data_IF_144235270659
#
_entry.id   IF_144235270659
#
_cell.length_a   1.000
_cell.length_b   1.000
_cell.length_c   1.000
_cell.angle_alpha   90.00
_cell.angle_beta   90.00
_cell.angle_gamma   90.00
#
_symmetry.space_group_name_H-M   'P 1'
#
loop_
_entity.id
_entity.type
_entity.pdbx_description
1 polymer ?
#
# COMPACT_ATOMS: atom_id res chain seq x y z
N UNK A 1 -76.35 20.38 76.89
CA UNK A 1 -74.87 18.99 75.79
C UNK A 1 -74.94 19.52 74.60
N UNK A 2 -76.01 19.64 74.02
CA UNK A 2 -76.60 20.00 72.05
C UNK A 2 -75.44 21.50 71.76
N UNK A 3 -75.62 22.04 72.52
CA UNK A 3 -75.29 23.60 72.03
C UNK A 3 -73.51 23.53 71.93
N UNK A 4 -72.95 22.68 72.73
CA UNK A 4 -71.45 22.80 73.23
C UNK A 4 -71.27 21.61 72.00
N UNK A 5 -72.02 20.65 71.35
CA UNK A 5 -71.48 19.93 70.59
C UNK A 5 -71.92 20.83 68.95
N UNK A 6 -72.93 21.10 68.73
CA UNK A 6 -73.08 22.31 67.63
C UNK A 6 -71.24 23.20 67.58
N UNK A 7 -71.27 24.15 68.61
CA UNK A 7 -70.11 25.07 68.68
C UNK A 7 -68.74 23.81 68.32
N UNK A 8 -68.50 23.42 68.79
CA UNK A 8 -67.47 21.79 68.53
C UNK A 8 -67.15 21.63 66.72
N UNK A 9 -68.21 21.73 66.32
CA UNK A 9 -68.60 20.96 64.75
C UNK A 9 -68.41 22.17 64.05
N UNK A 10 -68.75 23.75 64.20
CA UNK A 10 -68.69 24.95 63.35
C UNK A 10 -67.12 24.80 63.78
N UNK A 11 -66.73 24.70 64.75
CA UNK A 11 -65.24 25.39 64.81
C UNK A 11 -64.40 24.35 63.83
N UNK A 12 -64.68 22.64 64.01
CA UNK A 12 -64.00 21.91 62.95
C UNK A 12 -64.44 22.09 61.57
N UNK A 13 -65.57 22.24 61.71
CA UNK A 13 -65.36 22.52 59.69
C UNK A 13 -65.11 23.75 59.54
N UNK A 14 -64.59 24.92 60.19
CA UNK A 14 -64.05 26.60 60.05
C UNK A 14 -62.66 25.81 59.93
N UNK A 15 -61.60 24.88 60.77
CA UNK A 15 -60.65 24.43 60.77
C UNK A 15 -60.08 23.77 59.32
N UNK A 16 -61.22 22.86 58.70
CA UNK A 16 -60.92 22.55 57.73
C UNK A 16 -60.79 23.00 56.43
N UNK A 17 -62.07 23.89 56.47
CA UNK A 17 -62.47 24.67 55.21
C UNK A 17 -60.90 25.81 55.11
N UNK A 18 -60.59 25.90 56.61
CA UNK A 18 -58.65 26.85 56.56
C UNK A 18 -57.86 25.89 55.74
N UNK A 19 -58.18 25.07 56.12
CA UNK A 19 -56.80 23.69 55.94
C UNK A 19 -57.02 23.10 54.14
N UNK A 20 -58.18 23.35 54.15
CA UNK A 20 -58.66 22.91 52.48
C UNK A 20 -58.32 24.15 51.16
N UNK A 21 -58.64 25.50 52.05
CA UNK A 21 -58.23 26.72 51.28
C UNK A 21 -56.71 26.82 50.89
N UNK A 22 -55.67 26.48 52.77
CA UNK A 22 -54.50 26.58 52.32
C UNK A 22 -53.72 25.72 51.40
N UNK A 23 -53.94 24.20 51.54
CA UNK A 23 -53.97 23.17 50.50
C UNK A 23 -53.89 23.69 48.84
N UNK A 24 -55.78 23.90 48.55
CA UNK A 24 -55.12 24.76 47.21
C UNK A 24 -54.31 25.58 46.84
N UNK A 25 -54.07 27.00 47.89
CA UNK A 25 -53.16 27.60 47.45
C UNK A 25 -52.01 27.21 47.35
N UNK A 26 -51.26 26.19 47.88
CA UNK A 26 -50.05 25.46 48.03
C UNK A 26 -49.97 24.64 46.64
N UNK A 27 -50.97 23.75 46.18
CA UNK A 27 -51.46 23.81 44.92
C UNK A 27 -51.31 24.19 44.08
N UNK A 28 -51.91 25.35 43.92
CA UNK A 28 -51.84 26.39 42.81
C UNK A 28 -50.53 27.12 42.46
N UNK A 29 -49.60 27.31 43.90
CA UNK A 29 -48.26 27.71 43.54
C UNK A 29 -47.45 26.37 43.51
N UNK A 30 -47.62 25.57 43.37
CA UNK A 30 -46.58 24.40 42.92
C UNK A 30 -46.70 24.33 41.45
N UNK A 31 -48.12 24.33 40.80
CA UNK A 31 -48.36 24.29 39.13
C UNK A 31 -47.50 25.48 38.62
N UNK A 32 -48.15 26.86 39.50
CA UNK A 32 -47.11 28.02 38.49
C UNK A 32 -45.79 27.70 38.46
N UNK A 33 -45.38 27.17 39.78
CA UNK A 33 -43.51 27.16 39.61
C UNK A 33 -43.17 25.59 38.78
N UNK A 34 -44.24 24.65 38.39
CA UNK A 34 -43.74 24.09 37.39
C UNK A 34 -44.13 24.27 35.84
N UNK A 35 -45.22 25.07 35.51
CA UNK A 35 -45.25 25.90 34.63
C UNK A 35 -43.91 27.09 33.90
N UNK A 36 -43.75 27.38 35.01
CA UNK A 36 -42.26 28.32 34.91
C UNK A 36 -41.28 27.76 35.20
N UNK A 37 -41.25 26.18 35.14
CA UNK A 37 -40.09 25.79 35.15
C UNK A 37 -39.67 24.54 33.75
N UNK A 38 -41.10 24.32 33.07
CA UNK A 38 -41.42 23.61 31.99
C UNK A 38 -41.16 25.04 30.87
N UNK A 39 -41.69 26.46 31.04
CA UNK A 39 -41.30 27.08 30.15
C UNK A 39 -39.74 27.77 29.86
N UNK A 40 -38.88 27.51 31.31
CA UNK A 40 -37.73 27.77 31.30
C UNK A 40 -37.73 26.77 30.41
N UNK A 41 -37.31 25.31 30.38
CA UNK A 41 -36.82 24.38 29.54
C UNK A 41 -37.51 24.14 28.02
N UNK A 42 -38.50 24.76 27.65
CA UNK A 42 -38.94 25.18 26.39
C UNK A 42 -38.00 25.93 25.86
N UNK A 43 -37.66 27.15 26.67
CA UNK A 43 -36.92 28.42 26.05
C UNK A 43 -35.51 27.95 25.79
N UNK A 44 -35.00 27.71 26.67
CA UNK A 44 -33.49 26.70 26.49
C UNK A 44 -33.88 25.85 25.28
N UNK A 45 -34.25 25.42 25.10
CA UNK A 45 -34.90 24.08 24.06
C UNK A 45 -35.14 24.64 22.65
N UNK A 46 -35.73 25.69 22.67
CA UNK A 46 -35.60 26.61 21.43
C UNK A 46 -34.55 27.26 21.09
N UNK A 47 -33.56 28.24 21.81
CA UNK A 47 -32.35 28.14 22.05
C UNK A 47 -31.65 27.75 21.01
N UNK A 48 -31.28 26.36 21.48
CA UNK A 48 -30.47 25.17 21.46
C UNK A 48 -30.78 24.53 19.81
N UNK A 49 -32.68 24.80 19.24
CA UNK A 49 -32.51 24.51 18.22
C UNK A 49 -32.14 25.45 17.00
N UNK A 50 -32.67 26.64 17.28
CA UNK A 50 -32.12 28.17 16.60
C UNK A 50 -30.34 28.10 16.17
N UNK A 51 -29.45 27.71 17.20
CA UNK A 51 -28.47 27.63 17.22
C UNK A 51 -28.17 26.01 16.08
N UNK A 52 -28.84 25.22 16.22
CA UNK A 52 -28.40 24.17 15.52
C UNK A 52 -28.79 24.39 14.00
N UNK A 53 -29.97 24.64 14.17
CA UNK A 53 -30.46 25.17 13.09
C UNK A 53 -29.59 26.47 12.16
N UNK A 54 -28.93 27.46 12.51
CA UNK A 54 -28.37 28.44 12.46
C UNK A 54 -26.58 28.08 11.82
N UNK A 55 -26.28 26.66 12.40
CA UNK A 55 -25.36 26.07 12.06
C UNK A 55 -25.49 24.74 10.94
N UNK A 56 -26.38 24.14 11.31
CA UNK A 56 -26.63 22.90 9.75
C UNK A 56 -26.90 23.73 8.79
N UNK A 57 -27.32 25.04 8.53
CA UNK A 57 -27.50 26.12 7.52
C UNK A 57 -26.36 26.71 7.20
N UNK A 58 -25.51 27.17 8.00
CA UNK A 58 -23.98 27.75 7.66
C UNK A 58 -23.16 26.27 7.02
N UNK A 59 -23.52 25.03 7.26
CA UNK A 59 -23.22 24.03 6.82
C UNK A 59 -23.53 23.45 5.41
N UNK A 60 -24.71 23.46 5.56
CA UNK A 60 -25.10 23.25 4.32
C UNK A 60 -25.06 24.33 3.44
N UNK A 61 -24.56 25.86 3.57
CA UNK A 61 -24.27 26.58 2.63
C UNK A 61 -22.23 26.55 2.25
N UNK A 62 -21.40 25.86 3.23
CA UNK A 62 -20.60 24.94 3.00
C UNK A 62 -20.52 24.49 2.22
N UNK A 63 -21.36 23.52 2.25
CA UNK A 63 -21.17 21.88 1.39
C UNK A 63 -21.97 22.71 -0.11
N UNK A 64 -22.49 23.42 -0.27
CA UNK A 64 -22.93 24.13 -1.66
C UNK A 64 -22.22 25.04 -2.20
N UNK A 65 -21.21 25.55 -1.40
CA UNK A 65 -20.05 26.67 -2.07
C UNK A 65 -18.88 26.08 -2.39
N UNK A 66 -18.44 24.98 -1.35
CA UNK A 66 -17.10 24.87 -1.79
C UNK A 66 -16.87 23.18 -1.94
N UNK A 67 -17.67 22.07 -1.35
CA UNK A 67 -17.93 20.74 -1.58
C UNK A 67 -18.75 20.53 -3.26
N UNK A 68 -19.18 20.87 -3.57
CA UNK A 68 -20.21 20.50 -4.90
C UNK A 68 -19.12 21.39 -5.91
N UNK A 69 -18.50 22.41 -5.68
CA UNK A 69 -18.08 23.13 -6.91
C UNK A 69 -16.25 22.05 -7.06
N UNK A 70 -15.72 21.67 -5.86
CA UNK A 70 -14.55 20.93 -5.85
C UNK A 70 -14.99 19.21 -5.93
N UNK A 71 -16.03 18.73 -6.67
CA UNK A 71 -16.13 17.79 -6.77
C UNK A 71 -16.84 17.61 -8.28
N UNK A 72 -17.50 18.74 -8.75
CA UNK A 72 -17.45 18.98 -10.31
C UNK A 72 -15.96 19.32 -11.06
N UNK A 73 -15.22 19.82 -10.40
CA UNK A 73 -13.89 20.03 -10.85
C UNK A 73 -13.02 18.38 -10.85
N UNK A 74 -13.15 17.85 -9.77
CA UNK A 74 -12.67 16.60 -9.83
C UNK A 74 -13.29 15.71 -10.93
N UNK A 75 -14.74 15.40 -10.91
CA UNK A 75 -15.25 14.83 -11.80
C UNK A 75 -14.62 15.21 -13.29
N UNK A 76 -14.68 15.98 -13.77
CA UNK A 76 -14.18 16.91 -14.80
C UNK A 76 -12.79 16.47 -14.98
N UNK A 77 -12.06 16.57 -14.52
CA UNK A 77 -10.49 15.96 -13.92
C UNK A 77 -10.45 14.88 -14.17
N UNK A 78 -11.04 13.90 -13.50
CA UNK A 78 -11.06 12.13 -13.92
C UNK A 78 -11.51 11.78 -15.57
N UNK A 79 -12.19 12.55 -15.56
CA UNK A 79 -12.99 12.23 -16.94
C UNK A 79 -12.07 12.82 -18.25
N UNK A 80 -10.88 13.43 -18.13
CA UNK A 80 -10.01 14.48 -19.04
C UNK A 80 -9.04 13.02 -18.81
N UNK A 81 -8.64 12.24 -17.94
CA UNK A 81 -7.85 11.58 -17.46
C UNK A 81 -8.29 10.20 -18.06
N UNK A 82 -9.39 9.88 -18.19
CA UNK A 82 -10.70 8.49 -18.57
C UNK A 82 -10.14 8.46 -20.16
N UNK A 83 -10.44 9.84 -20.51
CA UNK A 83 -10.06 10.29 -21.94
C UNK A 83 -9.19 10.10 -22.32
N UNK A 84 -8.05 10.57 -21.83
CA UNK A 84 -6.11 10.36 -22.09
C UNK A 84 -5.56 8.97 -22.02
N UNK A 85 -6.14 8.34 -21.24
CA UNK A 85 -6.35 6.70 -20.93
C UNK A 85 -7.14 6.14 -22.06
N UNK A 86 -8.26 6.25 -22.14
CA UNK A 86 -8.91 5.42 -23.75
C UNK A 86 -8.18 5.94 -24.67
N UNK A 87 -7.33 7.13 -25.07
CA UNK A 87 -6.30 7.42 -26.39
C UNK A 87 -5.49 6.44 -26.08
N UNK A 88 -4.66 6.14 -25.42
CA UNK A 88 -3.63 5.58 -24.42
C UNK A 88 -3.81 4.02 -25.24
N UNK A 89 -4.85 3.72 -24.49
CA UNK A 89 -5.21 2.27 -25.01
C UNK A 89 -4.84 2.00 -26.15
N UNK A 90 -6.18 2.74 -27.27
CA UNK A 90 -6.47 2.92 -29.15
C UNK A 90 -4.93 2.92 -29.31
N UNK A 91 -4.11 3.73 -29.03
CA UNK A 91 -2.63 3.64 -29.65
C UNK A 91 -1.89 2.04 -29.23
N UNK A 92 -2.13 2.06 -28.13
CA UNK A 92 -1.56 0.77 -27.43
C UNK A 92 -1.50 -0.36 -28.80
N UNK A 93 -3.45 -0.74 -29.03
CA UNK A 93 -4.07 -1.83 -30.06
C UNK A 93 -3.37 -1.38 -31.11
N UNK A 94 -3.65 -0.26 -31.57
CA UNK A 94 -2.79 0.19 -32.57
C UNK A 94 -1.56 -0.73 -33.20
N UNK A 95 -0.15 -0.57 -31.79
CA UNK A 95 0.60 -0.86 -32.18
C UNK A 95 0.61 -3.06 -32.12
N UNK A 96 -0.57 -3.14 -31.33
CA UNK A 96 -0.41 -5.09 -30.95
C UNK A 96 -0.63 -5.10 -32.01
N UNK A 97 -1.95 -4.79 -33.06
CA UNK A 97 -2.19 -5.36 -34.71
C UNK A 97 -0.85 -5.43 -35.33
N UNK A 98 -0.46 -3.87 -35.57
CA UNK A 98 0.78 -3.84 -36.27
C UNK A 98 1.92 -5.15 -35.82
N UNK A 99 2.26 -4.98 -34.99
CA UNK A 99 3.24 -6.21 -34.41
C UNK A 99 2.29 -8.07 -34.79
N UNK A 100 1.14 -8.44 -34.67
CA UNK A 100 0.60 -9.24 -35.07
C UNK A 100 0.44 -9.86 -36.44
N UNK A 101 0.14 -8.80 -37.10
CA UNK A 101 0.82 -8.68 -38.58
C UNK A 101 2.09 -8.51 -38.98
N UNK A 102 3.19 -8.53 -38.21
CA UNK A 102 4.96 -8.96 -38.57
C UNK A 102 4.87 -10.30 -38.27
N UNK A 103 4.37 -10.93 -36.89
CA UNK A 103 4.22 -11.90 -36.41
C UNK A 103 3.78 -13.00 -37.59
N UNK A 104 2.88 -13.00 -37.72
CA UNK A 104 2.31 -13.67 -39.24
C UNK A 104 2.78 -13.60 -40.27
N UNK A 105 3.61 -12.57 -40.59
CA UNK A 105 4.68 -12.35 -42.34
C UNK A 105 5.63 -13.23 -42.24
N UNK A 106 6.35 -13.23 -40.91
CA UNK A 106 7.81 -14.15 -40.39
C UNK A 106 6.90 -15.44 -40.21
N UNK A 107 6.07 -15.86 -40.15
CA UNK A 107 5.59 -17.25 -39.74
C UNK A 107 5.75 -17.57 -41.02
N UNK A 108 4.82 -16.91 -42.33
CA UNK A 108 4.93 -17.10 -43.11
C UNK A 108 6.30 -17.76 -43.96
N UNK A 109 6.84 -16.37 -43.40
CA UNK A 109 8.49 -16.97 -44.09
C UNK A 109 8.97 -18.00 -43.71
N UNK A 110 8.89 -18.07 -42.28
CA UNK A 110 9.37 -19.61 -42.12
C UNK A 110 8.81 -20.85 -42.43
N UNK A 111 7.50 -20.73 -42.80
CA UNK A 111 7.25 -22.15 -43.09
C UNK A 111 7.40 -22.30 -45.10
N UNK A 112 7.73 -20.82 -45.69
CA UNK A 112 8.43 -20.88 -47.02
C UNK A 112 10.19 -21.51 -46.90
N UNK A 113 10.31 -20.73 -46.09
CA UNK A 113 11.91 -21.33 -45.60
C UNK A 113 11.84 -23.27 -45.56
N UNK A 114 10.62 -23.66 -44.74
CA UNK A 114 11.00 -25.10 -44.52
C UNK A 114 10.27 -25.69 -45.63
N UNK A 115 9.45 -25.56 -46.43
CA UNK A 115 9.37 -25.92 -47.49
C UNK A 115 10.65 -26.04 -48.88
N UNK A 116 11.46 -24.85 -48.75
CA UNK A 116 12.97 -24.71 -49.60
C UNK A 116 13.77 -25.50 -49.06
N UNK A 117 13.73 -25.61 -47.63
CA UNK A 117 15.07 -27.19 -47.00
C UNK A 117 14.08 -28.34 -46.87
N UNK A 118 13.07 -28.95 -47.63
CA UNK A 118 12.36 -29.86 -48.47
C UNK A 118 12.98 -29.88 -49.85
N UNK A 119 12.72 -29.23 -50.78
CA UNK A 119 12.83 -29.23 -51.98
C UNK A 119 14.86 -29.05 -52.16
N UNK A 120 15.11 -28.59 -50.98
CA UNK A 120 16.80 -28.75 -51.31
C UNK A 120 16.99 -30.21 -50.61
N UNK A 121 16.87 -30.57 -49.82
CA UNK A 121 16.72 -32.19 -49.70
C UNK A 121 16.29 -33.09 -51.16
N UNK A 122 15.33 -32.55 -51.79
CA UNK A 122 15.07 -33.59 -52.57
C UNK A 122 16.01 -33.45 -53.95
N UNK A 123 16.31 -32.14 -54.21
CA UNK A 123 17.50 -31.83 -54.92
C UNK A 123 18.79 -32.58 -54.67
N UNK A 124 19.39 -32.76 -53.18
CA UNK A 124 20.50 -32.99 -53.01
C UNK A 124 20.08 -34.81 -53.45
N UNK A 125 18.66 -35.56 -53.18
CA UNK A 125 19.09 -36.93 -52.65
C UNK A 125 18.73 -37.40 -54.39
N UNK A 126 18.42 -36.32 -55.38
CA UNK A 126 18.82 -36.93 -56.71
C UNK A 126 20.25 -36.14 -57.40
N UNK A 127 20.75 -35.53 -57.00
CA UNK A 127 22.48 -35.52 -57.43
C UNK A 127 22.98 -36.60 -56.63
N UNK A 128 22.66 -37.12 -55.65
CA UNK A 128 23.09 -38.19 -54.93
C UNK A 128 23.24 -39.49 -55.60
N UNK A 129 22.14 -39.49 -56.36
CA UNK A 129 21.61 -40.93 -57.29
C UNK A 129 22.64 -40.60 -58.43
N UNK A 130 22.75 -39.53 -58.68
CA UNK A 130 23.75 -39.26 -60.44
C UNK A 130 24.96 -39.22 -59.55
N UNK A 131 25.33 -38.68 -58.72
CA UNK A 131 26.92 -39.13 -58.21
C UNK A 131 27.17 -40.21 -57.99
N UNK A 132 25.93 -40.99 -57.75
CA UNK A 132 26.31 -42.68 -57.62
C UNK A 132 26.95 -43.56 -59.17
N UNK A 133 26.49 -43.15 -60.17
CA UNK A 133 26.85 -42.86 -61.35
C UNK A 133 28.10 -42.61 -62.04
N UNK A 134 28.84 -41.69 -61.35
CA UNK A 134 29.82 -40.87 -61.88
C UNK A 134 31.40 -41.08 -60.94
N UNK A 135 31.86 -41.72 -60.81
CA UNK A 135 32.81 -41.93 -59.63
C UNK A 135 34.37 -41.46 -60.02
N UNK A 136 35.09 -39.71 -60.40
CA UNK A 136 36.56 -39.38 -59.98
C UNK A 136 36.15 -38.42 -59.54
N UNK A 137 35.50 -37.20 -60.71
CA UNK A 137 35.62 -36.43 -59.95
C UNK A 137 34.75 -35.38 -58.70
N UNK A 138 34.38 -36.20 -57.60
CA UNK A 138 33.82 -36.12 -56.92
C UNK A 138 34.47 -36.44 -55.15
N UNK A 139 35.72 -36.18 -55.09
CA UNK A 139 36.16 -36.21 -53.95
C UNK A 139 36.23 -34.96 -53.02
N UNK A 140 36.87 -34.16 -54.41
CA UNK A 140 37.19 -32.85 -53.78
C UNK A 140 35.77 -31.62 -53.81
N UNK A 141 34.86 -32.32 -54.13
CA UNK A 141 33.28 -31.68 -53.96
C UNK A 141 32.69 -32.09 -52.65
N UNK A 142 33.01 -33.25 -52.51
CA UNK A 142 32.87 -34.05 -51.19
C UNK A 142 33.19 -33.56 -49.67
N UNK A 143 34.31 -33.43 -50.06
CA UNK A 143 35.20 -32.67 -48.85
C UNK A 143 34.57 -30.71 -48.22
N UNK A 144 34.20 -30.36 -49.56
CA UNK A 144 33.72 -29.42 -49.56
C UNK A 144 32.33 -29.05 -48.90
N UNK A 145 31.65 -30.09 -49.27
CA UNK A 145 30.34 -30.68 -48.55
C UNK A 145 30.03 -30.90 -47.53
N UNK A 146 31.28 -31.35 -46.73
CA UNK A 146 31.12 -31.67 -45.75
C UNK A 146 31.78 -30.81 -44.57
N UNK A 147 32.02 -29.71 -45.04
CA UNK A 147 33.02 -28.69 -44.48
C UNK A 147 31.25 -27.92 -44.16
N UNK A 148 30.58 -27.66 -45.16
CA UNK A 148 29.64 -26.88 -45.06
C UNK A 148 28.48 -27.59 -44.80
N UNK A 149 28.17 -29.01 -44.55
CA UNK A 149 27.54 -29.57 -43.46
C UNK A 149 27.76 -29.47 -41.97
N UNK A 150 29.26 -29.46 -41.81
CA UNK A 150 29.41 -28.57 -40.53
C UNK A 150 29.06 -27.81 -39.49
N UNK A 151 29.17 -26.97 -40.50
CA UNK A 151 28.25 -25.33 -40.41
C UNK A 151 27.13 -25.48 -40.42
N UNK A 152 26.69 -26.11 -40.94
CA UNK A 152 24.75 -26.08 -40.94
C UNK A 152 24.19 -26.66 -39.72
N UNK A 153 25.45 -27.84 -39.34
CA UNK A 153 24.88 -28.73 -38.03
C UNK A 153 24.88 -27.65 -36.75
N UNK A 154 26.18 -26.85 -36.87
CA UNK A 154 26.26 -25.63 -35.71
C UNK A 154 25.33 -24.49 -36.02
N UNK A 155 24.91 -24.27 -37.37
CA UNK A 155 23.69 -23.50 -37.45
C UNK A 155 22.42 -24.43 -36.66
N UNK A 156 22.30 -25.15 -36.93
CA UNK A 156 21.22 -26.13 -36.73
C UNK A 156 21.39 -26.27 -34.98
N UNK A 157 22.47 -26.09 -34.15
CA UNK A 157 22.15 -26.41 -32.70
C UNK A 157 21.82 -25.09 -31.91
N UNK A 158 22.52 -23.62 -32.95
CA UNK A 158 22.39 -22.49 -32.63
C UNK A 158 20.65 -21.90 -32.85
N UNK A 159 19.90 -22.85 -33.67
CA UNK A 159 18.69 -22.76 -33.52
C UNK A 159 17.42 -23.27 -32.43
N UNK A 160 18.61 -24.89 -32.35
CA UNK A 160 17.73 -25.50 -31.48
C UNK A 160 17.62 -24.60 -29.82
N UNK A 161 18.71 -23.65 -29.56
CA UNK A 161 19.12 -22.99 -28.41
C UNK A 161 18.33 -22.09 -28.29
N UNK A 162 17.84 -21.39 -29.88
CA UNK A 162 16.70 -20.06 -30.46
C UNK A 162 15.35 -20.52 -29.85
N UNK A 163 15.10 -21.87 -30.77
CA UNK A 163 14.00 -22.14 -29.83
C UNK A 163 13.83 -22.58 -28.43
N UNK A 164 14.88 -23.22 -27.63
CA UNK A 164 14.67 -23.56 -26.25
C UNK A 164 14.17 -22.32 -25.74
N UNK A 165 14.81 -21.32 -26.25
CA UNK A 165 14.77 -19.91 -25.62
C UNK A 165 13.49 -18.77 -25.69
N UNK A 166 12.98 -18.93 -27.20
CA UNK A 166 11.48 -18.94 -27.52
C UNK A 166 10.64 -19.60 -26.69
N UNK A 167 10.41 -20.87 -26.55
CA UNK A 167 9.47 -21.66 -25.68
C UNK A 167 9.69 -20.99 -24.12
N UNK A 168 10.95 -20.47 -23.28
CA UNK A 168 11.06 -20.49 -22.02
C UNK A 168 10.27 -18.86 -22.47
N UNK A 169 10.48 -17.65 -23.24
CA UNK A 169 9.90 -16.78 -23.33
C UNK A 169 8.26 -16.48 -23.34
N UNK A 170 8.03 -18.22 -23.89
CA UNK A 170 6.44 -18.41 -24.08
C UNK A 170 5.60 -18.59 -22.66
N UNK A 171 6.19 -19.19 -22.17
CA UNK A 171 5.95 -20.12 -20.77
C UNK A 171 5.65 -18.87 -19.86
N UNK A 172 7.39 -17.81 -19.69
CA UNK A 172 7.21 -16.87 -19.05
C UNK A 172 6.01 -15.74 -19.34
N UNK A 173 5.91 -15.51 -20.83
CA UNK A 173 4.31 -14.72 -20.90
C UNK A 173 3.39 -15.64 -20.69
N UNK A 174 2.89 -16.55 -20.85
CA UNK A 174 1.84 -17.36 -20.44
C UNK A 174 1.42 -17.47 -18.95
N UNK A 175 2.48 -17.62 -17.91
CA UNK A 175 2.34 -17.04 -16.72
C UNK A 175 2.61 -15.97 -16.58
N UNK A 176 2.48 -14.75 -17.02
CA UNK A 176 2.32 -12.97 -16.85
C UNK A 176 0.88 -13.34 -17.24
N UNK A 177 0.57 -13.51 -18.37
CA UNK A 177 -1.02 -13.66 -19.16
C UNK A 177 -2.02 -14.47 -18.12
N UNK A 178 -1.85 -15.53 -17.43
CA UNK A 178 -2.08 -16.62 -16.14
C UNK A 178 -2.23 -15.47 -15.03
N UNK A 179 -1.66 -14.62 -14.72
CA UNK A 179 -1.42 -14.17 -13.27
C UNK A 179 -2.46 -12.48 -13.98
N UNK A 180 -2.25 -12.07 -14.98
CA UNK A 180 -3.05 -10.72 -15.36
C UNK A 180 -4.11 -11.70 -15.74
N UNK A 181 -4.98 -12.87 -15.98
CA UNK A 181 -6.50 -13.24 -16.06
C UNK A 181 -6.67 -13.55 -14.81
N UNK A 182 -6.16 -14.01 -14.04
CA UNK A 182 -6.22 -14.28 -12.51
C UNK A 182 -6.74 -13.11 -11.80
N UNK A 183 -6.45 -11.83 -11.70
CA UNK A 183 -6.14 -10.30 -11.64
C UNK A 183 -7.46 -9.84 -12.12
N UNK A 184 -7.61 -10.08 -13.71
CA UNK A 184 -8.97 -9.54 -14.14
C UNK A 184 -10.01 -10.22 -13.60
N UNK A 185 -10.22 -11.49 -13.17
CA UNK A 185 -11.22 -11.86 -12.89
C UNK A 185 -11.46 -11.75 -11.49
N UNK A 186 -10.87 -11.79 -10.81
CA UNK A 186 -10.86 -11.63 -9.40
C UNK A 186 -11.60 -9.78 -8.42
N UNK A 187 -10.77 -9.18 -9.99
CA UNK A 187 -11.33 -7.86 -9.76
C UNK A 187 -12.77 -7.65 -10.27
N UNK A 188 -12.83 -8.41 -11.25
CA UNK A 188 -14.34 -8.45 -11.78
C UNK A 188 -15.53 -9.13 -11.17
N UNK A 189 -15.12 -10.26 -10.33
CA UNK A 189 -15.97 -10.85 -9.26
C UNK A 189 -16.46 -9.95 -8.30
N UNK A 190 -15.07 -9.41 -7.53
CA UNK A 190 -14.99 -8.37 -6.51
C UNK A 190 -16.10 -7.05 -6.95
N UNK A 191 -15.67 -6.47 -7.87
CA UNK A 191 -16.92 -5.52 -8.68
C UNK A 191 -18.27 -5.82 -8.80
N UNK A 192 -18.71 -7.31 -9.12
CA UNK A 192 -20.07 -7.94 -9.06
C UNK A 192 -20.65 -7.84 -8.04
N UNK A 193 -19.81 -8.37 -7.00
CA UNK A 193 -20.43 -8.73 -5.50
C UNK A 193 -20.74 -7.33 -4.63
N UNK A 194 -19.72 -6.33 -5.07
CA UNK A 194 -19.36 -4.96 -4.66
C UNK A 194 -20.94 -4.18 -5.38
N UNK A 195 -21.32 -4.61 -6.48
CA UNK A 195 -22.67 -3.73 -6.82
C UNK A 195 -23.63 -4.69 -6.47
N UNK A 196 -23.79 -5.88 -6.32
CA UNK A 196 -25.05 -7.16 -5.77
C UNK A 196 -25.48 -6.63 -4.23
N UNK A 197 -23.93 -6.26 -3.61
CA UNK A 197 -24.42 -6.16 -2.15
C UNK A 197 -25.02 -4.53 -1.40
N UNK A 198 -24.27 -3.86 -2.51
CA UNK A 198 -25.03 -2.30 -1.86
C UNK A 198 -24.65 -1.42 -0.48
N UNK A 199 -23.29 -2.06 -0.15
CA UNK A 199 -22.73 -1.77 1.22
C UNK A 199 -22.20 -0.20 0.62
N UNK A 200 -22.06 0.60 1.45
CA UNK A 200 -21.21 2.12 1.64
C UNK A 200 -19.82 1.79 1.90
N UNK A 201 -19.17 2.51 0.80
CA UNK A 201 -17.57 2.31 1.15
C UNK A 201 -17.00 2.40 2.97
N UNK A 202 -17.08 1.77 3.23
CA UNK A 202 -16.52 2.16 4.89
C UNK A 202 -15.97 0.48 5.52
N UNK A 203 -14.81 0.28 5.39
CA UNK A 203 -14.45 -1.16 6.50
C UNK A 203 -14.17 -2.03 5.22
N UNK A 204 -12.99 -2.56 5.45
CA UNK A 204 -12.72 -3.96 4.81
C UNK A 204 -12.62 -3.77 3.45
N UNK A 205 -13.08 -2.87 2.33
CA UNK A 205 -12.87 -3.29 0.23
C UNK A 205 -11.97 -2.65 0.49
N UNK A 206 -11.05 -1.94 1.01
CA UNK A 206 -9.79 -1.03 0.81
C UNK A 206 -8.74 -2.44 1.02
N UNK A 207 -8.81 -3.49 0.93
CA UNK A 207 -7.71 -4.65 1.43
C UNK A 207 -6.68 -4.64 0.28
N UNK A 208 -8.04 -4.67 -1.38
CA UNK A 208 -7.34 -5.17 -2.58
C UNK A 208 -6.49 -4.04 -3.34
N UNK A 209 -6.20 -2.55 -3.02
CA UNK A 209 -5.75 -1.43 -3.88
C UNK A 209 -4.76 -1.46 -2.73
N UNK A 210 -3.44 -1.20 -3.99
CA UNK A 210 -1.84 -0.85 -2.90
C UNK A 210 -2.34 0.64 -2.38
N UNK A 211 -2.36 0.35 -1.16
CA UNK A 211 -2.47 1.50 -0.19
C UNK A 211 -0.72 2.13 -0.19
N UNK A 212 -0.02 1.75 0.04
CA UNK A 212 1.57 1.89 0.10
C UNK A 212 3.04 0.80 -0.36
N UNK A 213 3.88 1.52 -0.77
CA UNK A 213 5.26 1.03 -1.65
C UNK A 213 5.82 0.64 -0.19
N UNK A 214 6.87 -0.49 -0.40
CA UNK A 214 7.82 -0.85 0.62
C UNK A 214 8.97 -1.29 -0.44
N UNK A 215 10.12 -1.07 -0.06
CA UNK A 215 11.42 -1.14 -0.38
C UNK A 215 12.40 -1.64 0.57
N UNK A 216 13.54 -2.79 0.27
CA UNK A 216 13.87 -3.63 0.94
C UNK A 216 15.39 -3.85 -0.02
N UNK A 217 16.61 -3.19 0.63
CA UNK A 217 17.51 -3.60 -0.05
C UNK A 217 18.80 -3.32 1.33
N UNK A 218 19.89 -4.81 0.94
CA UNK A 218 21.03 -4.51 2.07
C UNK A 218 22.39 -4.89 0.94
N UNK A 219 23.50 -4.48 1.33
CA UNK A 219 24.79 -4.82 0.94
C UNK A 219 24.95 -6.05 1.07
N UNK A 220 24.71 -6.70 2.53
CA UNK A 220 25.17 -7.98 3.02
C UNK A 220 24.59 -8.97 2.69
N UNK A 221 24.92 -9.95 1.71
CA UNK A 221 24.14 -11.27 1.42
C UNK A 221 23.80 -11.98 2.63
N UNK A 222 24.21 -12.34 3.29
CA UNK A 222 24.31 -13.32 4.37
C UNK A 222 22.96 -12.48 5.53
N UNK A 223 22.86 -10.88 5.38
CA UNK A 223 21.45 -10.90 6.26
C UNK A 223 20.45 -10.50 5.21
N UNK A 224 20.17 -10.75 3.97
CA UNK A 224 19.35 -10.46 3.54
C UNK A 224 18.10 -11.19 3.45
N UNK A 225 18.21 -12.64 3.92
CA UNK A 225 17.32 -13.23 4.84
C UNK A 225 16.79 -13.12 5.71
N UNK A 226 17.34 -12.99 6.84
CA UNK A 226 17.42 -12.49 8.20
C UNK A 226 16.44 -11.10 8.12
N UNK A 227 17.15 -9.90 7.65
CA UNK A 227 16.22 -8.82 7.22
C UNK A 227 15.05 -9.25 6.31
N UNK A 228 14.84 -9.82 5.54
CA UNK A 228 13.38 -10.01 4.84
C UNK A 228 12.86 -10.76 5.85
N UNK A 229 12.92 -11.58 6.42
CA UNK A 229 11.90 -12.19 7.66
C UNK A 229 11.62 -10.92 8.55
N UNK A 230 12.53 -10.31 8.99
CA UNK A 230 12.31 -9.25 10.11
C UNK A 230 11.35 -7.95 9.20
N UNK A 231 11.58 -7.77 8.47
CA UNK A 231 10.81 -6.43 7.52
C UNK A 231 9.51 -7.15 7.63
N UNK A 232 9.74 -8.38 6.91
CA UNK A 232 8.13 -8.94 6.25
C UNK A 232 7.09 -9.32 7.48
N UNK A 233 7.87 -9.47 8.72
CA UNK A 233 7.77 -9.40 10.46
C UNK A 233 6.93 -8.12 10.52
N UNK A 234 7.74 -7.03 10.53
CA UNK A 234 7.20 -5.80 10.69
C UNK A 234 5.90 -5.18 10.14
N UNK A 235 6.07 -5.19 8.81
CA UNK A 235 4.82 -5.37 7.60
C UNK A 235 3.89 -5.77 8.57
N UNK A 236 3.87 -7.37 8.62
CA UNK A 236 2.60 -8.02 8.86
C UNK A 236 2.05 -7.55 10.15
N UNK A 237 2.82 -6.75 11.65
CA UNK A 237 2.55 -6.30 12.87
C UNK A 237 1.90 -5.10 12.73
N UNK A 238 2.06 -4.24 11.59
CA UNK A 238 1.86 -2.87 11.07
C UNK A 238 0.72 -3.10 10.51
N UNK A 239 -0.36 -3.90 10.31
CA UNK A 239 -0.84 -4.15 9.21
C UNK A 239 -1.52 -4.24 8.10
N UNK A 240 -0.28 -4.27 7.31
CA UNK A 240 0.27 -4.36 5.92
C UNK A 240 0.24 -5.75 5.90
N UNK A 241 -0.83 -5.59 4.29
CA UNK A 241 -0.38 -7.03 4.02
C UNK A 241 0.19 -6.88 2.60
N UNK A 242 1.29 -7.92 2.29
CA UNK A 242 2.28 -7.74 1.18
C UNK A 242 1.33 -8.69 0.04
N UNK A 243 1.13 -7.53 -0.95
CA UNK A 243 0.54 -8.05 -2.13
C UNK A 243 1.05 -8.71 -3.41
N UNK A 244 2.22 -8.34 -3.31
CA UNK A 244 3.01 -8.82 -4.53
C UNK A 244 4.36 -8.04 -3.95
N UNK A 245 5.74 -8.65 -4.73
CA UNK A 245 6.96 -8.32 -4.54
C UNK A 245 7.48 -8.35 -5.88
N UNK A 246 8.61 -7.81 -6.00
CA UNK A 246 9.34 -7.65 -7.61
C UNK A 246 11.14 -7.33 -7.45
N UNK A 247 11.66 -8.23 -7.66
CA UNK A 247 12.78 -8.37 -7.76
C UNK A 247 13.39 -7.14 -8.47
N UNK A 248 14.59 -5.74 -8.51
CA UNK A 248 14.38 -4.81 -9.12
C UNK A 248 16.18 -5.13 -9.80
N UNK A 249 16.29 -5.58 -10.58
CA UNK A 249 18.09 -6.07 -10.60
C UNK A 249 18.17 -5.10 -11.64
N UNK A 250 19.31 -4.64 -12.33
CA UNK A 250 19.70 -3.65 -13.17
C UNK A 250 20.46 -5.09 -14.26
N UNK A 251 19.53 -5.57 -15.07
CA UNK A 251 19.73 -6.77 -16.07
C UNK A 251 19.84 -8.16 -15.17
N UNK A 252 19.09 -8.88 -15.76
CA UNK A 252 18.86 -10.51 -14.85
C UNK A 252 20.12 -10.79 -14.34
N UNK A 253 19.21 -11.64 -13.17
CA UNK A 253 19.86 -12.72 -11.75
C UNK A 253 21.62 -12.58 -12.30
N UNK A 254 22.29 -11.29 -12.29
CA UNK A 254 23.72 -11.85 -11.90
C UNK A 254 24.08 -12.58 -10.63
N UNK A 255 24.37 -13.73 -10.62
CA UNK A 255 25.12 -14.25 -8.87
C UNK A 255 25.79 -13.35 -8.21
N UNK A 256 25.55 -12.78 -7.09
CA UNK A 256 26.44 -12.52 -6.35
C UNK A 256 26.42 -10.38 -6.50
N UNK A 257 25.07 -10.55 -6.92
CA UNK A 257 24.41 -9.03 -6.88
C UNK A 257 23.57 -8.44 -5.83
N UNK A 258 23.69 -7.92 -4.80
CA UNK A 258 22.55 -7.47 -3.43
C UNK A 258 21.41 -7.47 -4.45
N UNK A 259 20.18 -8.31 -3.70
CA UNK A 259 18.92 -8.11 -4.40
C UNK A 259 18.17 -7.44 -3.44
N UNK A 260 17.40 -6.08 -5.03
CA UNK A 260 16.57 -4.66 -4.20
C UNK A 260 15.30 -5.47 -4.56
N UNK A 261 14.66 -5.53 -3.54
CA UNK A 261 13.18 -5.79 -3.57
C UNK A 261 12.35 -4.76 -3.09
N UNK A 262 11.01 -4.99 -4.15
CA UNK A 262 10.07 -3.84 -4.14
C UNK A 262 8.70 -5.00 -3.90
N UNK A 263 8.22 -4.35 -2.62
CA UNK A 263 6.83 -4.61 -1.94
C UNK A 263 5.48 -3.77 -2.33
N UNK A 264 4.52 -4.33 -2.65
CA UNK A 264 3.04 -3.14 -2.64
C UNK A 264 2.34 -3.81 -1.39
N UNK A 265 2.19 -2.54 -0.94
CA UNK A 265 1.41 -3.01 0.65
C UNK A 265 0.13 -2.70 0.47
N UNK A 266 -1.07 -3.45 1.10
CA UNK A 266 -2.49 -2.76 1.27
C UNK A 266 -2.68 -2.88 2.67
N UNK A 267 -4.08 -2.15 3.05
CA UNK A 267 -4.53 -1.98 4.35
C UNK A 267 -4.55 -1.34 4.95
N UNK A 268 -4.05 0.03 4.88
CA UNK A 268 -4.01 1.07 5.98
C UNK A 268 -3.96 2.13 4.83
N UNK A 269 -4.37 3.26 5.10
CA UNK A 269 -3.67 4.47 4.77
C UNK A 269 -2.61 5.34 4.74
N UNK A 270 -2.24 6.15 4.10
CA UNK A 270 -0.65 6.79 4.03
C UNK A 270 -0.57 7.22 5.24
N UNK A 271 -1.79 8.36 5.54
CA UNK A 271 -1.79 9.03 6.77
C UNK A 271 -1.18 8.41 8.16
N UNK A 272 -2.74 7.75 8.11
CA UNK A 272 -2.41 6.72 9.13
C UNK A 272 -1.59 6.25 9.73
N UNK A 273 -1.25 5.36 8.83
CA UNK A 273 0.41 5.06 8.95
C UNK A 273 1.51 5.86 9.17
N UNK A 274 1.27 7.10 8.53
CA UNK A 274 2.78 8.11 9.02
C UNK A 274 2.41 8.35 10.73
N UNK A 275 1.19 8.36 10.96
CA UNK A 275 0.46 8.69 12.49
C UNK A 275 1.05 7.31 13.20
N UNK A 276 1.17 6.40 13.16
CA UNK A 276 1.18 5.32 13.44
C UNK A 276 2.82 4.70 13.66
N UNK A 277 3.85 5.20 12.74
CA UNK A 277 5.40 5.54 13.00
C UNK A 277 5.89 6.24 13.48
N UNK A 278 5.22 7.40 13.61
CA UNK A 278 5.80 8.33 13.96
C UNK A 278 5.51 8.02 15.72
N UNK A 279 4.39 7.47 16.16
CA UNK A 279 4.46 7.29 17.58
C UNK A 279 5.45 6.12 18.02
N UNK A 280 5.72 5.23 17.18
CA UNK A 280 6.59 4.44 17.32
C UNK A 280 7.65 4.80 17.80
N UNK A 281 8.38 5.45 16.98
CA UNK A 281 9.67 6.23 16.92
C UNK A 281 9.81 6.78 17.78
N UNK A 282 8.80 7.78 18.28
CA UNK A 282 8.64 8.44 19.11
C UNK A 282 9.28 7.69 20.76
N UNK A 283 8.53 6.94 20.94
CA UNK A 283 8.41 5.33 21.81
C UNK A 283 10.02 5.20 22.02
N UNK A 284 10.49 4.63 20.45
CA UNK A 284 11.65 3.93 20.65
C UNK A 284 12.61 4.86 21.10
N UNK A 285 12.69 6.62 20.93
CA UNK A 285 13.41 7.24 21.02
C UNK A 285 13.55 7.68 22.52
N UNK A 286 12.50 7.02 23.15
CA UNK A 286 11.70 7.74 24.82
C UNK A 286 12.85 6.34 25.43
N UNK A 287 13.55 5.39 24.74
CA UNK A 287 13.94 4.15 25.83
C UNK A 287 15.75 5.00 25.54
N UNK A 288 15.85 5.61 24.76
CA UNK A 288 17.53 6.17 25.38
C UNK A 288 17.74 7.03 26.32
N UNK A 289 18.65 6.48 27.18
CA UNK A 289 19.00 7.39 28.56
C UNK A 289 19.67 8.35 28.19
N UNK A 290 19.01 9.46 28.94
CA UNK A 290 18.95 11.28 29.09
C UNK A 290 20.44 11.67 28.82
N UNK A 291 20.28 11.86 26.88
CA UNK A 291 21.67 12.62 26.77
C UNK A 291 21.04 13.97 26.01
N UNK A 292 21.03 14.48 27.04
CA UNK A 292 20.71 16.55 26.68
C UNK A 292 19.54 16.70 25.92
N UNK A 293 18.11 17.09 25.90
CA UNK A 293 17.57 17.90 25.31
C UNK A 293 16.47 17.58 24.26
N UNK A 294 15.96 16.63 24.81
CA UNK A 294 14.26 16.56 24.40
C UNK A 294 13.07 16.00 25.71
N UNK A 295 12.04 16.45 25.10
CA UNK A 295 10.86 16.74 25.73
C UNK A 295 9.93 15.72 26.17
N UNK A 296 10.54 14.66 27.30
CA UNK A 296 9.92 13.14 27.53
C UNK A 296 9.79 13.97 29.16
N UNK A 297 8.81 13.76 29.54
CA UNK A 297 7.74 13.54 30.72
C UNK A 297 8.61 12.55 31.07
N UNK A 298 9.14 12.58 32.66
CA UNK A 298 9.52 11.36 33.22
C UNK A 298 9.05 10.08 32.86
N UNK A 299 9.71 8.93 33.08
CA UNK A 299 9.27 7.70 33.39
C UNK A 299 8.60 7.32 34.75
N UNK A 300 7.85 7.20 35.37
CA UNK A 300 7.49 7.13 36.48
C UNK A 300 8.63 5.89 36.90
N UNK A 301 9.37 5.92 38.06
CA UNK A 301 10.13 4.82 38.42
C UNK A 301 9.30 3.54 39.35
N UNK A 302 9.46 2.36 38.82
CA UNK A 302 8.59 1.37 38.62
C UNK A 302 9.39 1.08 39.98
N UNK A 303 8.84 0.38 41.06
CA UNK A 303 9.05 -0.41 42.46
C UNK A 303 10.00 -1.43 41.48
N UNK A 304 10.91 -1.88 42.62
CA UNK A 304 11.81 -3.29 42.30
C UNK A 304 11.14 -4.35 42.10
N UNK A 305 11.21 -5.11 41.28
CA UNK A 305 10.64 -6.33 40.89
C UNK A 305 9.16 -6.23 40.30
N UNK A 306 8.88 -4.90 39.44
CA UNK A 306 7.75 -4.93 38.45
C UNK A 306 8.34 -4.95 37.05
N UNK A 307 8.39 -6.46 36.31
CA UNK A 307 8.69 -6.31 35.02
C UNK A 307 8.50 -5.53 34.16
N UNK A 308 8.99 -4.47 32.98
CA UNK A 308 8.51 -3.55 32.58
C UNK A 308 7.57 -4.43 31.72
N UNK A 309 6.14 -3.14 31.53
CA UNK A 309 5.34 -3.73 30.65
C UNK A 309 5.76 -4.22 28.94
N UNK A 310 5.58 -5.50 29.02
CA UNK A 310 6.07 -6.21 27.18
C UNK A 310 5.60 -4.96 26.43
N UNK A 311 6.85 -4.40 25.47
CA UNK A 311 6.40 -3.20 24.65
C UNK A 311 5.08 -3.84 23.51
N UNK A 312 4.03 -3.26 23.07
CA UNK A 312 3.56 -3.56 21.91
C UNK A 312 3.70 -4.20 21.07
N UNK A 313 3.43 -5.51 20.40
CA UNK A 313 4.04 -6.69 19.42
C UNK A 313 4.79 -5.54 18.36
N UNK A 314 3.93 -4.38 17.84
CA UNK A 314 4.46 -3.34 16.68
C UNK A 314 5.67 -2.76 17.15
N UNK A 315 6.06 -2.34 18.28
CA UNK A 315 7.10 -1.40 18.55
C UNK A 315 8.09 -2.59 18.90
N UNK A 316 7.88 -3.54 19.23
CA UNK A 316 9.38 -5.00 18.82
C UNK A 316 9.52 -5.47 17.75
N UNK A 317 8.65 -5.22 16.59
CA UNK A 317 8.68 -5.85 15.59
C UNK A 317 9.73 -4.39 14.81
N UNK A 318 8.69 -3.57 14.74
CA UNK A 318 10.01 -1.98 14.75
C UNK A 318 11.18 -2.25 14.76
N UNK A 319 11.83 -2.43 16.41
CA UNK A 319 12.91 -2.46 16.79
C UNK A 319 13.85 -3.58 16.74
N UNK A 320 13.25 -4.82 16.24
CA UNK A 320 14.13 -5.80 15.65
C UNK A 320 14.43 -5.51 13.95
N UNK A 321 13.88 -4.88 13.50
CA UNK A 321 14.20 -4.27 11.88
C UNK A 321 15.19 -3.44 12.50
N UNK A 322 14.97 -2.32 13.06
CA UNK A 322 16.04 -1.28 13.14
C UNK A 322 17.31 -1.61 13.50
N UNK A 323 17.03 -3.10 14.23
CA UNK A 323 18.47 -3.71 15.09
C UNK A 323 19.33 -4.44 14.35
N UNK A 324 18.52 -4.66 13.45
CA UNK A 324 19.55 -5.76 12.09
C UNK A 324 19.88 -5.16 10.81
N UNK A 325 18.89 -3.64 11.08
CA UNK A 325 18.99 -2.84 9.91
C UNK A 325 20.64 -2.14 10.41
N UNK A 326 20.72 -1.86 11.55
CA UNK A 326 21.63 -1.44 12.38
C UNK A 326 23.34 -2.13 11.79
N UNK A 327 23.06 -3.67 12.44
CA UNK A 327 23.50 -4.86 11.87
C UNK A 327 24.67 -5.45 10.40
N UNK A 328 23.80 -4.17 9.37
CA UNK A 328 24.30 -3.73 8.23
C UNK A 328 25.25 -3.21 8.09
N UNK A 329 26.01 -3.33 6.93
CA UNK A 329 27.05 -2.52 6.16
C UNK A 329 26.74 -1.17 5.54
N UNK A 330 24.94 -1.76 5.06
CA UNK A 330 24.60 -0.57 4.15
C UNK A 330 23.05 -0.97 4.29
N UNK A 331 22.25 -0.54 4.43
CA UNK A 331 21.09 -1.03 4.22
C UNK A 331 20.28 0.03 3.89
N UNK A 332 18.73 -0.26 3.48
CA UNK A 332 17.62 0.87 2.92
C UNK A 332 16.34 -0.16 3.13
N UNK A 333 15.39 0.44 3.95
CA UNK A 333 14.12 -0.62 4.45
C UNK A 333 12.87 0.82 4.57
N UNK A 334 11.82 0.54 3.58
CA UNK A 334 10.73 1.31 3.22
C UNK A 334 9.82 0.72 3.53
N UNK A 335 8.51 1.09 4.40
CA UNK A 335 7.37 0.90 4.86
C UNK A 335 6.56 1.90 4.53
N UNK A 336 5.86 2.10 3.12
CA UNK A 336 5.00 3.06 3.14
C UNK A 336 5.77 3.93 3.29
N UNK A 337 5.15 5.29 4.49
CA UNK A 337 5.99 6.55 4.41
C UNK A 337 6.85 6.34 5.92
N UNK A 338 7.40 5.35 6.16
CA UNK A 338 8.54 4.98 7.32
C UNK A 338 9.65 4.71 6.31
N UNK A 339 11.02 5.34 6.50
CA UNK A 339 12.21 4.98 5.63
C UNK A 339 13.15 5.13 6.50
N UNK A 340 13.98 4.05 6.67
CA UNK A 340 15.03 3.75 7.04
C UNK A 340 16.33 3.07 6.86
N UNK A 341 17.30 3.78 7.04
CA UNK A 341 18.55 4.26 6.16
C UNK A 341 19.41 3.87 7.16
N UNK A 342 20.85 2.65 7.02
CA UNK A 342 21.85 2.66 7.51
C UNK A 342 23.18 3.17 6.31
N UNK A 343 23.79 3.83 6.93
CA UNK A 343 25.28 4.30 6.27
C UNK A 343 26.44 3.70 7.11
N UNK A 344 26.88 3.35 6.89
CA UNK A 344 28.50 3.25 7.15
C UNK A 344 28.45 3.46 8.66
N UNK A 345 28.21 4.78 9.11
CA UNK A 345 28.08 5.12 10.69
C UNK A 345 27.18 5.47 11.29
N UNK A 346 26.05 5.69 10.45
CA UNK A 346 24.66 6.31 11.08
C UNK A 346 23.77 5.25 10.64
N UNK A 347 22.68 4.93 11.65
CA UNK A 347 21.61 5.02 11.19
C UNK A 347 19.82 5.64 11.63
N UNK A 348 19.56 6.41 10.37
CA UNK A 348 18.26 7.23 10.54
C UNK A 348 17.08 6.89 9.84
N UNK A 349 15.92 7.70 10.43
CA UNK A 349 14.83 6.86 10.19
C UNK A 349 13.99 8.00 10.08
N UNK A 350 13.17 8.63 9.51
CA UNK A 350 12.57 9.64 8.80
C UNK A 350 11.17 8.95 8.13
N UNK A 351 9.71 9.60 8.72
CA UNK A 351 8.60 9.75 8.25
C UNK A 351 8.02 10.83 6.92
N UNK A 352 7.95 10.42 5.71
CA UNK A 352 8.14 10.87 4.90
C UNK A 352 6.62 10.71 4.22
N UNK A 353 5.93 12.54 4.01
CA UNK A 353 5.05 12.88 3.47
C UNK A 353 5.61 12.45 1.95
N UNK A 354 3.52 11.75 1.87
CA UNK A 354 3.56 11.17 0.03
C UNK A 354 4.11 12.22 -1.42
N UNK A 355 4.53 13.08 -1.09
CA UNK A 355 5.15 13.99 -2.08
C UNK A 355 6.75 14.20 -1.77
N UNK A 356 7.29 13.88 -0.59
CA UNK A 356 8.73 13.96 -0.15
C UNK A 356 8.90 11.92 -0.96
N UNK A 357 8.00 11.25 -0.40
CA UNK A 357 8.21 9.95 -0.75
C UNK A 357 8.32 9.45 -2.55
N UNK A 358 7.31 10.87 -3.42
CA UNK A 358 7.64 10.53 -4.79
C UNK A 358 8.44 11.42 -5.39
N UNK A 359 9.00 12.24 -4.69
CA UNK A 359 10.37 12.53 -5.19
C UNK A 359 12.03 11.63 -4.85
N UNK A 360 12.05 10.91 -4.05
CA UNK A 360 13.37 10.07 -3.65
C UNK A 360 12.87 9.18 -4.29
N UNK A 361 11.74 8.96 -5.64
CA UNK A 361 11.55 7.78 -6.14
C UNK A 361 12.22 8.04 -7.57
N UNK A 362 11.95 9.03 -7.93
CA UNK A 362 11.84 9.81 -9.25
C UNK A 362 13.54 9.92 -9.35
N UNK A 363 14.58 10.07 -7.86
CA UNK A 363 15.66 10.39 -8.52
C UNK A 363 16.70 9.23 -8.00
N UNK A 364 16.23 7.82 -8.22
CA UNK A 364 16.55 6.82 -7.92
C UNK A 364 17.42 6.42 -6.17
N UNK A 365 16.98 6.90 -5.61
CA UNK A 365 18.28 7.73 -4.24
C UNK A 365 18.00 6.45 -3.46
N UNK A 366 16.63 5.94 -3.12
CA UNK A 366 16.48 4.43 -2.28
C UNK A 366 17.36 3.44 -2.02
N UNK A 367 18.02 3.58 -3.63
CA UNK A 367 18.77 2.11 -3.59
C UNK A 367 20.27 2.25 -3.06
N UNK A 368 20.85 3.68 -2.66
CA UNK A 368 22.04 4.34 -2.69
C UNK A 368 21.97 4.89 -1.05
N UNK A 369 22.34 3.88 0.23
CA UNK A 369 22.03 4.57 1.48
C UNK A 369 22.92 5.83 1.61
N UNK A 370 24.18 6.38 0.70
CA UNK A 370 24.88 7.55 1.09
C UNK A 370 24.34 8.47 0.80
N UNK A 371 23.50 8.41 -0.78
CA UNK A 371 22.63 9.29 -0.98
C UNK A 371 21.54 9.99 -0.04
N UNK A 372 20.56 8.68 0.19
CA UNK A 372 19.37 8.78 0.80
C UNK A 372 19.39 9.27 2.06
N UNK A 373 21.00 8.92 2.83
CA UNK A 373 21.01 9.78 4.21
C UNK A 373 21.21 11.00 4.18
N UNK A 374 22.12 11.56 3.38
CA UNK A 374 22.15 13.26 2.87
C UNK A 374 20.85 13.81 1.89
N UNK A 375 19.64 12.76 1.67
CA UNK A 375 18.66 13.58 1.22
C UNK A 375 18.16 13.67 2.86
N UNK A 376 17.84 12.63 3.52
CA UNK A 376 17.09 12.99 5.04
C UNK A 376 17.39 13.57 6.02
N UNK A 377 18.71 14.47 5.72
CA UNK A 377 19.52 14.94 6.93
C UNK A 377 19.00 16.73 6.24
N UNK A 378 18.53 16.77 4.98
CA UNK A 378 17.20 17.57 4.63
C UNK A 378 16.04 18.13 5.16
N UNK A 379 15.63 17.13 5.60
CA UNK A 379 13.99 17.26 6.32
C UNK A 379 14.25 17.79 7.31
N UNK A 380 13.05 18.74 7.74
CA UNK A 380 12.60 19.00 8.93
C UNK A 380 13.32 18.05 10.05
N UNK A 381 14.02 18.49 11.31
CA UNK A 381 14.18 17.87 12.22
C UNK A 381 13.02 17.09 13.40
N UNK A 382 11.54 17.70 12.88
CA UNK A 382 10.75 16.90 13.27
C UNK A 382 10.20 16.04 12.57
N UNK A 383 10.77 15.53 11.47
CA UNK A 383 10.21 14.41 10.72
C UNK A 383 11.88 13.25 10.64
N UNK A 384 12.68 13.40 10.98
CA UNK A 384 14.17 12.71 11.05
C UNK A 384 14.33 12.59 12.48
N UNK A 385 14.70 11.05 12.50
CA UNK A 385 15.38 10.54 13.98
C UNK A 385 16.57 10.05 13.78
N UNK A 386 17.64 10.33 14.87
CA UNK A 386 18.97 10.10 14.79
C UNK A 386 18.71 8.78 15.68
N UNK A 387 18.92 7.62 15.36
CA UNK A 387 19.19 6.14 16.44
C UNK A 387 20.34 5.71 16.12
N UNK A 388 21.50 6.46 15.85
CA UNK A 388 22.69 5.73 15.92
C UNK A 388 23.50 5.12 17.21
N UNK A 389 22.98 6.41 17.93
CA UNK A 389 23.04 6.33 19.70
C UNK A 389 21.89 5.09 20.36
N UNK A 390 21.00 5.46 19.94
CA UNK A 390 20.00 3.99 20.38
C UNK A 390 20.38 2.45 19.63
N UNK A 391 21.01 2.33 18.84
CA UNK A 391 20.95 1.19 18.06
C UNK A 391 22.28 0.10 18.78
N UNK A 392 23.28 1.23 19.09
CA UNK A 392 24.60 1.23 18.93
C UNK A 392 24.36 0.27 21.29
N UNK A 393 23.21 0.53 21.52
CA UNK A 393 22.81 0.01 23.25
C UNK A 393 22.23 -1.61 22.84
N UNK A 394 22.40 -2.56 23.64
CA UNK A 394 22.34 -3.55 23.59
C UNK A 394 20.71 -4.01 24.05
#
# INVERSE_FOLDING_TARGET
>A
MTTVILVVMCVVVGALELYAGKQSKDQARAFVRRIDELNEQVSKQNTVLVTVGEQLTAELSKVKRDVLPALDSRLRQNTGQVEELAALVHQADGYLRVQATRLHDLEKQRVTLAALRRKLVEVETSVRSVTRAGTAAVEGKVDAALDRLSDLERSGTEILELQRTLTRTLEDVEDVVTELLQFTEGELDEAVTSSLTGQPRGGEGDAAAVTATGRLWTRDEHLDDILTEVYERCVRTARLNIRFRTMEGPNGSTPGTPERRRYFLAGHNMEDLAGGFTALLISTGADLPHNGNGLSRGRPVLPPGVEPPRAPEDEAALKALLRTLHESTGAVAQIGPLMAVRARDELLCAVLTPPQSLELESDEVYWDPAAATVRLRRLPSHQLWDLTAWAATP
#
